data_IF_633464310838
#
_entry.id   IF_633464310838
#
_cell.length_a   1.000
_cell.length_b   1.000
_cell.length_c   1.000
_cell.angle_alpha   90.00
_cell.angle_beta   90.00
_cell.angle_gamma   90.00
#
_symmetry.space_group_name_H-M   'P 1'
#
loop_
_entity.id
_entity.type
_entity.pdbx_description
1 polymer ?
#
# COMPACT_ATOMS: atom_id res chain seq x y z
N UNK A 1 -40.16 13.87 -13.83
CA UNK A 1 -39.56 15.47 -13.34
C UNK A 1 -38.09 15.59 -12.81
N UNK A 2 -37.81 16.31 -13.98
CA UNK A 2 -36.00 16.80 -14.56
C UNK A 2 -35.43 17.92 -13.34
N UNK A 3 -34.53 17.42 -13.20
CA UNK A 3 -33.38 19.08 -12.53
C UNK A 3 -32.28 18.57 -12.89
N UNK A 4 -32.08 19.16 -14.42
CA UNK A 4 -30.48 19.67 -14.92
C UNK A 4 -29.79 20.42 -14.27
N UNK A 5 -29.19 20.47 -13.65
CA UNK A 5 -28.12 21.76 -13.38
C UNK A 5 -26.92 21.53 -13.75
N UNK A 6 -26.60 22.51 -14.99
CA UNK A 6 -25.92 22.99 -15.81
C UNK A 6 -24.82 24.44 -14.96
N UNK A 7 -23.54 24.28 -14.81
CA UNK A 7 -23.02 25.34 -14.76
C UNK A 7 -21.43 25.29 -15.35
N UNK A 8 -21.90 25.88 -16.14
CA UNK A 8 -20.96 27.33 -17.16
C UNK A 8 -19.83 28.01 -15.69
N UNK A 9 -18.66 27.78 -16.51
CA UNK A 9 -17.59 28.85 -16.80
C UNK A 9 -17.33 29.94 -16.08
N UNK A 10 -15.70 29.55 -15.95
CA UNK A 10 -14.94 31.24 -15.38
C UNK A 10 -13.64 30.93 -16.17
N UNK A 11 -13.64 32.04 -17.77
CA UNK A 11 -12.74 31.84 -18.28
C UNK A 11 -11.98 33.51 -17.42
N UNK A 12 -10.83 33.44 -16.98
CA UNK A 12 -10.44 34.66 -17.11
C UNK A 12 -9.27 34.72 -18.14
N UNK A 13 -9.24 35.76 -18.51
CA UNK A 13 -8.12 36.85 -19.70
C UNK A 13 -7.42 37.80 -18.95
N UNK A 14 -6.41 37.81 -18.78
CA UNK A 14 -5.66 39.16 -18.40
C UNK A 14 -3.95 38.98 -18.54
N UNK A 15 -3.23 39.51 -20.12
CA UNK A 15 -3.20 40.48 -20.24
C UNK A 15 -1.75 40.68 -19.92
N UNK A 16 -0.73 40.89 -20.64
CA UNK A 16 0.15 41.54 -21.30
C UNK A 16 0.88 42.80 -20.54
N UNK A 17 2.27 43.19 -19.63
CA UNK A 17 2.78 44.17 -19.96
C UNK A 17 4.08 44.57 -20.21
N UNK A 18 4.85 44.22 -21.34
CA UNK A 18 6.40 44.52 -21.57
C UNK A 18 6.84 45.92 -20.44
N UNK A 19 7.80 45.61 -20.30
CA UNK A 19 8.81 46.94 -20.53
C UNK A 19 10.07 46.69 -20.62
N UNK A 20 10.57 47.45 -21.55
CA UNK A 20 12.06 47.18 -22.06
C UNK A 20 13.24 48.44 -21.19
N UNK A 21 14.42 47.86 -21.23
CA UNK A 21 15.55 48.55 -21.22
C UNK A 21 16.52 48.49 -20.07
N UNK A 22 17.66 48.30 -20.77
CA UNK A 22 18.87 48.48 -19.78
C UNK A 22 20.40 47.71 -20.30
N UNK A 23 20.64 48.12 -21.61
CA UNK A 23 22.19 47.63 -21.64
C UNK A 23 23.04 48.62 -20.62
N UNK A 24 24.14 47.85 -19.80
CA UNK A 24 25.27 48.00 -19.40
C UNK A 24 26.48 47.17 -19.64
N UNK A 25 27.43 47.10 -20.29
CA UNK A 25 28.24 46.02 -20.20
C UNK A 25 29.46 46.35 -19.01
N UNK A 26 29.98 45.47 -18.32
CA UNK A 26 31.53 45.27 -17.67
C UNK A 26 31.58 44.02 -17.28
N UNK A 27 32.70 43.46 -17.52
CA UNK A 27 34.23 42.94 -17.31
C UNK A 27 33.36 41.29 -16.80
N UNK A 28 34.23 40.34 -17.25
CA UNK A 28 34.52 39.27 -17.10
C UNK A 28 35.44 39.18 -15.81
N UNK A 29 35.55 38.22 -14.81
CA UNK A 29 36.78 37.61 -15.05
C UNK A 29 36.41 36.08 -14.20
N UNK A 30 36.90 35.55 -15.49
CA UNK A 30 38.05 34.15 -15.28
C UNK A 30 37.59 33.06 -13.98
N UNK A 31 37.03 31.74 -14.54
CA UNK A 31 38.34 30.39 -13.95
C UNK A 31 37.97 30.77 -12.35
N UNK A 32 36.43 29.87 -12.37
CA UNK A 32 36.98 28.67 -11.28
C UNK A 32 35.91 27.29 -11.81
N UNK A 33 36.76 26.57 -12.13
CA UNK A 33 36.20 25.09 -12.15
C UNK A 33 36.30 24.68 -10.77
N UNK A 34 35.26 24.77 -10.19
CA UNK A 34 34.68 24.25 -8.74
C UNK A 34 33.77 22.81 -9.64
N UNK A 35 34.46 21.58 -9.66
CA UNK A 35 33.76 20.55 -10.11
C UNK A 35 32.71 20.50 -8.29
N UNK A 36 31.75 20.42 -8.80
CA UNK A 36 30.24 20.58 -7.64
C UNK A 36 30.64 19.04 -7.60
N UNK A 37 30.92 18.76 -6.45
CA UNK A 37 30.64 17.36 -5.94
C UNK A 37 28.73 17.42 -6.33
N UNK A 38 28.58 16.47 -7.16
CA UNK A 38 27.41 15.84 -7.22
C UNK A 38 27.23 14.80 -5.96
N UNK A 39 26.82 15.48 -4.70
CA UNK A 39 26.52 14.69 -3.44
C UNK A 39 25.33 14.50 -4.16
N UNK A 40 25.21 13.09 -4.36
CA UNK A 40 24.34 11.95 -4.56
C UNK A 40 23.50 12.51 -2.98
N UNK A 41 22.57 13.08 -2.82
CA UNK A 41 21.51 13.23 -1.49
C UNK A 41 21.20 11.83 -1.79
N UNK A 42 21.32 10.62 -1.38
CA UNK A 42 20.55 9.51 -1.26
C UNK A 42 19.63 9.76 -0.50
N UNK A 43 18.51 10.02 -1.23
CA UNK A 43 17.66 9.61 -0.83
C UNK A 43 16.93 8.53 -0.50
N UNK A 44 16.63 8.55 1.31
CA UNK A 44 16.72 8.03 2.02
C UNK A 44 15.64 7.70 1.90
N UNK A 45 15.24 6.62 1.04
CA UNK A 45 14.18 6.00 0.43
C UNK A 45 12.63 6.38 1.44
N UNK A 46 12.05 7.25 1.29
CA UNK A 46 10.87 7.45 1.73
C UNK A 46 9.89 6.07 2.05
N UNK A 47 10.57 5.72 3.24
CA UNK A 47 9.95 4.60 3.85
C UNK A 47 8.37 4.86 4.39
N UNK A 48 7.66 4.92 3.31
CA UNK A 48 5.75 5.17 3.77
C UNK A 48 5.87 3.94 4.86
N UNK A 49 4.77 4.41 5.92
CA UNK A 49 4.80 3.49 6.89
C UNK A 49 4.12 2.27 6.58
N UNK A 50 5.05 1.37 6.60
CA UNK A 50 4.50 -0.05 6.58
C UNK A 50 3.31 -0.40 6.64
N UNK A 51 2.37 -0.36 5.48
CA UNK A 51 0.77 -0.63 5.87
C UNK A 51 1.25 -1.70 6.55
N UNK A 52 0.29 -1.78 7.92
CA UNK A 52 -0.11 -2.60 8.75
C UNK A 52 -1.18 -4.28 7.72
N UNK A 53 -0.39 -5.27 7.83
CA UNK A 53 -0.47 -6.08 7.01
C UNK A 53 -1.99 -7.05 7.43
N UNK A 54 -2.66 -7.02 6.00
CA UNK A 54 -4.12 -7.26 6.38
C UNK A 54 -4.22 -9.21 6.28
N UNK A 55 -4.59 -9.48 8.17
CA UNK A 55 -4.57 -10.94 7.97
C UNK A 55 -6.69 -11.50 7.28
N UNK A 56 -6.18 -12.68 6.76
CA UNK A 56 -7.34 -13.01 5.57
C UNK A 56 -7.24 -14.46 6.54
N UNK A 57 -8.33 -15.10 6.87
CA UNK A 57 -8.98 -16.30 6.73
C UNK A 57 -9.23 -16.71 5.99
N UNK A 58 -9.10 -17.87 4.79
CA UNK A 58 -9.63 -17.88 3.95
C UNK A 58 -10.33 -19.91 3.81
N UNK A 59 -11.13 -19.82 5.32
CA UNK A 59 -11.89 -20.77 5.61
C UNK A 59 -13.19 -20.67 5.46
N UNK A 60 -13.78 -21.74 6.05
CA UNK A 60 -15.69 -21.40 5.98
C UNK A 60 -15.98 -20.16 7.07
N UNK A 61 -16.88 -19.74 6.74
CA UNK A 61 -17.27 -18.92 7.91
C UNK A 61 -17.78 -19.89 9.14
N UNK A 62 -18.22 -21.10 9.51
CA UNK A 62 -17.94 -21.49 10.45
C UNK A 62 -17.28 -22.50 11.10
N UNK A 63 -16.07 -22.36 10.20
CA UNK A 63 -14.70 -22.68 10.42
C UNK A 63 -13.53 -21.49 11.60
N UNK A 64 -14.43 -20.14 11.31
CA UNK A 64 -13.97 -18.99 10.95
C UNK A 64 -14.83 -18.64 12.60
N UNK A 65 -16.29 -18.74 12.72
CA UNK A 65 -16.93 -18.71 13.58
C UNK A 65 -16.15 -19.78 15.14
N UNK A 66 -16.14 -21.02 14.86
CA UNK A 66 -15.37 -21.72 15.86
C UNK A 66 -13.92 -21.36 16.62
N UNK A 67 -13.58 -20.07 15.51
CA UNK A 67 -12.30 -19.19 16.46
C UNK A 67 -11.06 -19.15 14.97
N UNK A 68 -10.72 -17.72 15.49
CA UNK A 68 -10.04 -17.78 14.53
C UNK A 68 -8.47 -16.63 15.25
N UNK A 69 -7.64 -15.80 14.32
CA UNK A 69 -6.65 -15.31 14.92
C UNK A 69 -7.37 -13.55 14.89
N UNK A 70 -6.88 -12.80 16.06
CA UNK A 70 -7.39 -11.45 16.04
C UNK A 70 -7.62 -10.85 15.52
N UNK A 71 -8.39 -9.76 15.06
CA UNK A 71 -8.18 -9.17 13.69
C UNK A 71 -8.10 -9.40 12.28
N UNK A 72 -8.41 -11.07 12.16
CA UNK A 72 -8.63 -11.71 10.59
C UNK A 72 -9.90 -11.27 10.12
N UNK A 73 -10.08 -11.11 8.84
CA UNK A 73 -11.08 -11.25 8.18
C UNK A 73 -11.34 -12.26 7.73
N UNK A 74 -12.46 -13.10 7.76
CA UNK A 74 -13.02 -14.23 6.60
C UNK A 74 -13.63 -14.04 5.71
N UNK A 75 -12.75 -14.41 4.32
CA UNK A 75 -12.73 -14.38 2.89
C UNK A 75 -12.82 -15.74 2.85
N UNK A 76 -13.53 -16.29 2.13
CA UNK A 76 -13.59 -18.13 1.51
C UNK A 76 -12.69 -17.91 0.17
N UNK A 77 -12.02 -19.29 0.36
CA UNK A 77 -11.49 -18.88 -0.87
C UNK A 77 -11.75 -19.16 -2.20
N UNK A 78 -12.67 -19.63 -2.25
CA UNK A 78 -13.92 -19.24 -3.42
C UNK A 78 -14.64 -17.60 -3.98
N UNK A 79 -14.74 -16.76 -2.82
CA UNK A 79 -15.59 -15.48 -3.11
C UNK A 79 -13.92 -14.38 -3.08
N UNK A 80 -12.99 -15.03 -2.77
CA UNK A 80 -11.81 -13.78 -2.31
C UNK A 80 -11.30 -13.14 -3.12
N UNK A 81 -11.17 -13.75 -4.67
CA UNK A 81 -10.98 -12.60 -6.06
C UNK A 81 -12.38 -11.59 -6.27
N UNK A 82 -13.88 -11.94 -5.63
CA UNK A 82 -14.20 -10.79 -5.81
C UNK A 82 -14.22 -10.30 -5.08
N UNK A 83 -14.11 -10.11 -3.30
CA UNK A 83 -14.05 -9.19 -2.68
C UNK A 83 -12.75 -9.13 -2.13
N UNK A 84 -11.60 -9.11 -2.37
CA UNK A 84 -10.44 -8.63 -2.28
C UNK A 84 -10.44 -7.26 -2.22
N UNK A 85 -10.70 -6.86 -3.56
CA UNK A 85 -10.67 -5.50 -3.80
C UNK A 85 -11.52 -4.31 -2.95
N UNK A 86 -12.64 -4.84 -2.90
CA UNK A 86 -13.37 -4.01 -1.54
C UNK A 86 -12.49 -4.00 -0.22
N UNK A 87 -12.00 -4.95 0.21
CA UNK A 87 -11.42 -5.36 1.35
C UNK A 87 -10.05 -4.97 1.64
N UNK A 88 -9.08 -4.89 0.47
CA UNK A 88 -8.14 -4.53 0.35
C UNK A 88 -7.97 -3.63 -0.94
N UNK A 89 -8.56 -2.66 -1.23
CA UNK A 89 -8.63 -1.71 -2.46
C UNK A 89 -6.47 -1.16 -3.27
N UNK A 90 -5.94 -1.06 -2.10
CA UNK A 90 -4.40 -0.80 -2.60
C UNK A 90 -3.60 -2.18 -2.57
N UNK A 91 -3.05 -2.61 -3.61
CA UNK A 91 -2.37 -3.79 -4.14
C UNK A 91 -0.98 -4.34 -3.61
N UNK A 92 -0.24 -2.81 -3.18
CA UNK A 92 0.96 -3.08 -2.39
C UNK A 92 0.68 -3.27 -1.02
N UNK A 93 -0.52 -3.31 -0.28
CA UNK A 93 -0.77 -3.65 1.04
C UNK A 93 -0.07 -5.15 1.20
N UNK A 94 0.17 -5.26 2.34
CA UNK A 94 0.50 -6.28 2.77
C UNK A 94 -0.44 -7.68 3.35
N UNK A 95 -0.77 -8.69 2.27
CA UNK A 95 -1.93 -9.83 2.77
C UNK A 95 -1.67 -10.90 3.27
N UNK A 96 -1.93 -11.38 3.95
CA UNK A 96 -1.30 -12.71 5.33
C UNK A 96 -2.75 -13.01 5.19
N UNK A 97 -2.23 -15.09 4.32
CA UNK A 97 -3.69 -15.44 4.17
C UNK A 97 -3.21 -16.85 5.18
N UNK A 98 -4.27 -17.24 5.51
CA UNK A 98 -4.11 -18.52 6.35
C UNK A 98 -5.73 -19.38 6.35
N UNK A 99 -5.22 -20.75 6.15
CA UNK A 99 -6.40 -21.86 6.66
C UNK A 99 -6.04 -22.69 7.49
N UNK A 100 -6.96 -24.22 7.45
CA UNK A 100 -7.34 -25.16 8.20
C UNK A 100 -5.41 -25.60 8.44
N UNK A 101 -4.79 -25.52 7.10
CA UNK A 101 -3.46 -26.82 6.48
C UNK A 101 -2.77 -25.88 5.72
N UNK A 102 -3.17 -24.62 5.16
CA UNK A 102 -2.18 -23.75 4.17
C UNK A 102 -2.47 -23.74 2.53
N UNK A 103 -3.59 -25.02 2.75
CA UNK A 103 -3.68 -26.07 0.66
C UNK A 103 -4.63 -24.32 0.50
N UNK A 104 -5.45 -24.30 0.93
CA UNK A 104 -6.88 -23.05 0.51
C UNK A 104 -6.14 -21.84 0.51
N UNK A 105 -5.32 -21.36 1.73
CA UNK A 105 -4.09 -20.07 1.27
C UNK A 105 -3.07 -20.12 0.04
N UNK A 106 -2.53 -21.11 -0.10
CA UNK A 106 -1.68 -21.13 -1.35
C UNK A 106 -2.62 -20.78 -2.57
N UNK A 107 -3.98 -21.33 -2.55
CA UNK A 107 -5.26 -21.20 -3.64
C UNK A 107 -5.17 -19.67 -4.10
N UNK A 108 -5.63 -19.27 -2.90
CA UNK A 108 -6.26 -17.83 -2.22
C UNK A 108 -4.90 -16.43 -3.19
N UNK A 109 -3.43 -17.11 -2.39
CA UNK A 109 -2.11 -16.22 -2.73
C UNK A 109 -2.21 -16.77 -4.60
N UNK A 110 -2.15 -17.47 -5.02
CA UNK A 110 -2.13 -17.61 -6.38
C UNK A 110 -2.93 -16.75 -7.38
N UNK A 111 -4.54 -16.74 -6.85
CA UNK A 111 -5.91 -15.57 -7.65
C UNK A 111 -4.97 -14.43 -7.31
N UNK A 112 -4.52 -13.84 -6.02
CA UNK A 112 -4.32 -12.45 -5.62
C UNK A 112 -3.20 -11.81 -6.39
N UNK A 113 -2.30 -13.21 -6.68
CA UNK A 113 -0.98 -12.60 -7.89
C UNK A 113 -1.31 -11.95 -8.41
N UNK A 114 -2.25 -13.43 -9.57
CA UNK A 114 -2.77 -13.02 -11.02
C UNK A 114 -3.52 -11.86 -10.93
N UNK A 115 -4.58 -11.06 -9.96
CA UNK A 115 -4.96 -9.98 -9.73
C UNK A 115 -4.05 -8.35 -9.55
N UNK A 116 -2.79 -9.10 -9.51
CA UNK A 116 -1.61 -7.41 -8.90
C UNK A 116 -1.36 -7.28 -7.89
N UNK A 117 -1.42 -8.22 -6.81
CA UNK A 117 -1.38 -7.98 -5.52
C UNK A 117 -0.04 -8.16 -5.34
N UNK A 118 0.84 -7.48 -4.87
CA UNK A 118 2.36 -7.69 -4.93
C UNK A 118 3.11 -8.64 -3.75
N UNK A 119 2.19 -8.24 -2.82
CA UNK A 119 2.73 -8.55 -1.06
C UNK A 119 1.58 -9.57 -0.33
N UNK A 120 1.43 -11.02 -0.82
CA UNK A 120 0.50 -11.69 -0.58
C UNK A 120 1.70 -12.90 0.08
N UNK A 121 1.24 -13.22 1.22
CA UNK A 121 2.08 -14.59 1.98
C UNK A 121 0.96 -15.27 2.39
N UNK A 122 0.75 -16.67 2.07
CA UNK A 122 0.97 -17.50 2.41
C UNK A 122 1.29 -18.19 4.24
N UNK A 123 0.31 -17.79 5.00
CA UNK A 123 1.12 -18.69 7.02
C UNK A 123 0.70 -19.45 7.39
N UNK A 124 0.23 -20.73 6.48
CA UNK A 124 -0.10 -21.90 6.58
C UNK A 124 -1.26 -22.01 7.22
N UNK A 125 -1.40 -22.90 8.50
CA UNK A 125 -2.36 -23.12 9.06
C UNK A 125 -2.89 -22.64 10.30
N UNK A 126 -3.98 -22.35 11.12
CA UNK A 126 -4.78 -21.45 12.20
C UNK A 126 -3.64 -21.98 13.01
N UNK A 127 -4.06 -23.38 13.71
CA UNK A 127 -2.90 -24.48 14.69
C UNK A 127 -1.94 -24.25 15.23
N UNK A 128 -1.08 -23.95 13.68
CA UNK A 128 0.48 -23.21 13.68
C UNK A 128 0.91 -21.53 14.37
N UNK A 129 -0.34 -21.17 13.62
CA UNK A 129 -0.35 -19.55 14.12
C UNK A 129 -0.75 -19.47 15.62
N UNK A 130 -1.68 -19.94 15.59
CA UNK A 130 -2.18 -20.12 17.51
C UNK A 130 -1.15 -20.78 18.00
N UNK A 131 -0.18 -21.15 17.93
CA UNK A 131 0.75 -22.16 18.74
C UNK A 131 2.12 -20.96 18.58
N UNK A 132 2.20 -20.31 17.90
CA UNK A 132 3.33 -19.17 17.72
C UNK A 132 2.92 -17.81 18.61
N UNK A 133 1.81 -17.80 18.47
CA UNK A 133 0.93 -16.66 18.86
C UNK A 133 1.15 -16.94 20.49
N UNK A 134 0.72 -17.69 21.26
CA UNK A 134 1.12 -18.50 22.62
C UNK A 134 2.45 -18.59 22.85
N UNK A 135 3.28 -18.77 22.39
CA UNK A 135 4.52 -18.23 22.24
C UNK A 135 4.88 -17.12 22.57
N UNK A 136 5.08 -16.44 22.00
CA UNK A 136 5.23 -15.11 21.82
C UNK A 136 4.47 -14.36 22.81
N UNK A 137 3.40 -14.38 23.62
CA UNK A 137 3.01 -13.98 24.73
C UNK A 137 3.34 -14.51 25.72
N UNK A 138 3.92 -16.15 26.15
CA UNK A 138 4.59 -16.48 27.28
C UNK A 138 6.63 -15.62 27.17
N UNK A 139 7.15 -15.13 26.45
CA UNK A 139 8.53 -14.58 25.89
C UNK A 139 8.08 -13.04 26.49
N UNK A 140 7.10 -12.66 26.64
CA UNK A 140 7.17 -11.07 27.20
C UNK A 140 7.18 -11.05 28.93
N UNK A 141 8.36 -10.07 28.99
CA UNK A 141 8.42 -10.01 30.39
C UNK A 141 7.14 -9.65 31.20
N UNK A 142 6.68 -9.66 32.29
CA UNK A 142 5.38 -9.65 32.55
C UNK A 142 5.83 -8.51 33.25
N UNK A 143 5.96 -7.36 32.95
CA UNK A 143 6.20 -5.71 33.54
C UNK A 143 4.58 -5.55 34.66
#
# INVERSE_FOLDING_TARGET
MMKIFSHAGFRTLGAALAVSGGLLLAAVPTVGVQAADAAQATQAGDVAPAAQPIWIDVRTPKEFDGGHLEGAHNVPVEQIAGQISTLVPNKDTPVMLYCRSGRRAEQARKLLLQQGYTHVENKGSYADLLKQQQQQQQQQPRE
#
